data_IF_634402870359
#
_entry.id   IF_634402870359
#
_cell.length_a   1.000
_cell.length_b   1.000
_cell.length_c   1.000
_cell.angle_alpha   90.00
_cell.angle_beta   90.00
_cell.angle_gamma   90.00
#
_symmetry.space_group_name_H-M   'P 1'
#
loop_
_entity.id
_entity.type
_entity.pdbx_description
1 polymer ?
#
# COMPACT_ATOMS: atom_id res chain seq x y z
N UNK A 1 -8.78 -35.38 36.19
CA UNK A 1 -8.60 -34.31 35.04
C UNK A 1 -9.54 -33.80 34.27
N UNK A 2 -10.35 -32.33 34.61
CA UNK A 2 -10.93 -31.89 34.31
C UNK A 2 -10.81 -31.40 32.32
N UNK A 3 -11.64 -31.68 31.60
CA UNK A 3 -11.52 -31.02 30.29
C UNK A 3 -12.97 -30.49 30.10
N UNK A 4 -12.52 -28.95 30.43
CA UNK A 4 -13.79 -28.52 29.99
C UNK A 4 -13.57 -26.83 29.40
N UNK A 5 -14.11 -26.46 28.14
CA UNK A 5 -13.84 -24.96 28.31
C UNK A 5 -12.82 -24.63 26.99
N UNK A 6 -13.38 -25.26 25.99
CA UNK A 6 -12.26 -24.42 24.40
C UNK A 6 -12.95 -24.38 23.38
N UNK A 7 -14.44 -24.10 23.50
CA UNK A 7 -14.93 -24.05 22.59
C UNK A 7 -16.10 -22.49 22.45
N UNK A 8 -16.25 -21.71 23.07
CA UNK A 8 -17.05 -20.69 23.15
C UNK A 8 -16.53 -19.44 22.40
N UNK A 9 -15.16 -19.39 21.92
CA UNK A 9 -14.18 -18.26 21.73
C UNK A 9 -14.06 -17.83 19.94
N UNK A 10 -14.53 -18.89 18.97
CA UNK A 10 -14.32 -18.46 17.33
C UNK A 10 -15.60 -18.23 16.90
N UNK A 11 -16.41 -17.89 17.33
CA UNK A 11 -18.27 -17.45 17.15
C UNK A 11 -18.26 -16.11 16.85
N UNK A 12 -17.40 -14.84 17.22
CA UNK A 12 -17.04 -14.22 17.09
C UNK A 12 -16.08 -12.81 16.26
N UNK A 13 -15.81 -13.84 15.78
CA UNK A 13 -15.16 -13.22 14.33
C UNK A 13 -15.67 -13.71 12.93
N UNK A 14 -16.51 -14.18 12.95
CA UNK A 14 -17.82 -14.66 11.60
C UNK A 14 -18.23 -13.29 11.10
N UNK A 15 -18.50 -12.16 12.43
CA UNK A 15 -19.75 -11.58 12.15
C UNK A 15 -18.96 -9.92 11.65
N UNK A 16 -17.88 -9.73 11.09
CA UNK A 16 -17.17 -8.71 10.77
C UNK A 16 -17.79 -9.12 9.14
N UNK A 17 -18.02 -10.14 8.32
CA UNK A 17 -17.76 -10.18 7.00
C UNK A 17 -19.42 -10.08 6.19
N UNK A 18 -20.56 -9.29 7.15
CA UNK A 18 -22.10 -8.80 6.99
C UNK A 18 -21.81 -7.22 6.21
N UNK A 19 -21.62 -7.33 5.44
CA UNK A 19 -22.58 -5.93 4.75
C UNK A 19 -21.84 -4.16 4.69
N UNK A 20 -20.58 -4.53 4.77
CA UNK A 20 -20.19 -3.38 4.57
C UNK A 20 -19.30 -2.91 3.14
N UNK A 21 -20.54 -2.05 2.64
CA UNK A 21 -20.55 -1.72 1.00
C UNK A 21 -18.75 -0.69 0.97
N UNK A 22 -18.16 -1.78 0.09
CA UNK A 22 -16.87 -0.91 0.06
C UNK A 22 -17.18 0.49 -1.18
N UNK A 23 -16.92 1.45 -1.14
CA UNK A 23 -16.75 2.70 -1.90
C UNK A 23 -15.71 2.63 -3.58
N UNK A 24 -16.82 2.57 -4.36
CA UNK A 24 -16.27 2.37 -5.44
C UNK A 24 -15.82 3.74 -6.27
N UNK A 25 -14.93 4.34 -6.40
CA UNK A 25 -15.22 5.71 -7.06
C UNK A 25 -15.56 5.45 -8.86
N UNK A 26 -16.07 6.36 -9.36
CA UNK A 26 -15.96 6.03 -10.66
C UNK A 26 -15.06 5.75 -11.62
N UNK A 27 -14.50 4.94 -12.45
CA UNK A 27 -13.89 4.70 -13.29
C UNK A 27 -13.08 3.72 -12.72
N UNK A 28 -13.13 3.73 -11.61
CA UNK A 28 -12.03 2.57 -10.80
C UNK A 28 -12.30 0.90 -11.17
N UNK A 29 -11.41 0.19 -11.18
CA UNK A 29 -11.75 -1.13 -11.20
C UNK A 29 -11.35 -1.59 -9.84
N UNK A 30 -11.24 -1.19 -9.05
CA UNK A 30 -11.33 -1.78 -7.48
C UNK A 30 -11.68 -0.97 -7.04
N UNK A 31 -12.81 -1.19 -5.23
CA UNK A 31 -12.91 -0.68 -4.25
C UNK A 31 -11.76 0.07 -4.03
N UNK A 32 -11.88 1.37 -3.45
CA UNK A 32 -10.95 1.76 -2.36
C UNK A 32 -10.67 0.79 -1.56
N UNK A 33 -8.89 0.70 -1.09
CA UNK A 33 -8.77 0.34 0.11
C UNK A 33 -7.35 1.40 0.94
N UNK A 34 -7.16 0.45 2.20
CA UNK A 34 -5.67 1.33 2.79
C UNK A 34 -4.42 0.17 2.36
N UNK A 35 -3.55 1.11 1.98
CA UNK A 35 -2.57 0.10 2.32
C UNK A 35 -1.58 -0.03 3.60
N UNK A 36 -1.48 -0.98 4.27
CA UNK A 36 -0.68 -1.14 5.84
C UNK A 36 0.27 -1.95 5.85
N UNK A 37 1.08 -1.41 6.52
CA UNK A 37 2.62 -2.19 6.59
C UNK A 37 2.53 -3.19 7.17
N UNK A 38 3.56 -4.48 7.23
CA UNK A 38 3.76 -5.21 7.73
C UNK A 38 5.16 -5.95 8.10
N UNK A 39 5.92 -5.42 8.76
CA UNK A 39 7.41 -6.11 8.93
C UNK A 39 7.62 -7.02 10.27
N UNK A 40 8.47 -7.99 10.33
CA UNK A 40 8.22 -8.87 11.30
C UNK A 40 9.15 -8.54 11.95
N UNK A 41 10.57 -7.41 11.81
CA UNK A 41 11.42 -6.48 12.07
C UNK A 41 11.51 -5.70 12.70
N UNK A 42 10.08 -4.65 12.09
CA UNK A 42 10.41 -3.19 12.77
C UNK A 42 9.05 -3.33 13.27
N UNK A 43 9.73 -2.00 14.02
CA UNK A 43 7.95 -1.44 15.03
C UNK A 43 7.22 -1.43 14.03
N UNK A 44 7.28 -0.73 12.74
CA UNK A 44 6.28 -0.22 11.99
C UNK A 44 5.74 -1.49 11.16
N UNK A 45 5.02 -2.36 12.00
CA UNK A 45 3.84 -3.55 12.12
C UNK A 45 2.58 -3.02 12.20
N UNK A 46 1.62 -3.03 11.36
CA UNK A 46 0.34 -3.17 11.28
C UNK A 46 0.05 -1.80 11.17
N UNK A 47 1.18 -0.77 10.72
CA UNK A 47 0.93 1.02 10.57
C UNK A 47 0.28 1.23 8.94
N UNK A 48 -0.45 2.25 8.91
CA UNK A 48 -1.15 2.81 7.96
C UNK A 48 -0.41 3.61 6.42
N UNK A 49 -0.08 3.04 5.47
CA UNK A 49 0.38 4.19 4.69
C UNK A 49 -0.43 5.58 4.56
N UNK A 50 0.76 6.65 4.66
CA UNK A 50 -0.05 7.60 4.04
C UNK A 50 0.76 7.85 2.76
N UNK A 51 -0.22 9.08 2.44
CA UNK A 51 -0.10 9.14 0.76
C UNK A 51 1.47 10.38 1.49
N UNK A 52 1.14 11.49 2.23
CA UNK A 52 1.84 12.36 2.18
C UNK A 52 2.35 12.51 3.96
N UNK A 53 3.48 11.68 3.98
CA UNK A 53 4.08 11.28 5.49
C UNK A 53 4.75 12.04 5.87
N UNK A 54 6.32 11.91 4.84
CA UNK A 54 7.61 12.62 4.86
C UNK A 54 8.41 13.45 4.21
N UNK A 55 9.63 14.30 4.87
CA UNK A 55 9.93 15.18 3.67
C UNK A 55 10.03 15.01 2.52
N UNK A 56 9.46 16.08 1.83
CA UNK A 56 9.48 15.76 -0.06
C UNK A 56 8.41 15.26 -0.40
N UNK A 57 7.41 15.22 0.20
CA UNK A 57 6.24 14.45 -0.40
C UNK A 57 5.97 13.07 -0.54
N UNK A 58 7.22 12.55 0.09
CA UNK A 58 6.83 10.72 -0.08
C UNK A 58 6.23 10.17 1.31
N UNK A 59 5.83 8.54 0.95
CA UNK A 59 4.84 8.32 1.53
C UNK A 59 5.80 7.78 2.97
N UNK A 60 4.96 7.69 4.18
CA UNK A 60 5.80 7.44 5.09
C UNK A 60 4.51 6.45 6.07
N UNK A 61 5.13 5.87 6.86
CA UNK A 61 4.11 4.65 7.85
C UNK A 61 4.09 5.78 9.85
N UNK A 62 4.76 6.46 9.46
CA UNK A 62 4.34 7.90 10.68
C UNK A 62 4.41 9.44 9.94
N UNK A 63 4.25 10.00 10.58
CA UNK A 63 3.60 11.67 10.95
C UNK A 63 2.18 11.66 10.58
N UNK A 64 1.68 12.77 10.85
CA UNK A 64 0.35 13.57 10.65
C UNK A 64 -0.24 13.83 9.57
N UNK A 65 0.24 13.46 7.85
CA UNK A 65 -0.55 13.44 7.38
C UNK A 65 -1.66 12.58 6.73
N UNK A 66 -2.98 12.42 6.05
CA UNK A 66 -4.24 11.65 5.68
C UNK A 66 -3.47 10.74 5.81
N UNK A 67 -4.05 9.37 6.05
CA UNK A 67 -4.04 7.54 5.96
C UNK A 67 -4.21 7.56 4.44
N UNK A 68 -3.49 7.04 3.46
CA UNK A 68 -3.66 7.09 2.04
C UNK A 68 -4.65 5.93 1.89
N UNK A 69 -5.55 6.45 1.03
CA UNK A 69 -6.47 5.83 0.24
C UNK A 69 -5.89 5.31 -1.30
N UNK A 70 -6.21 4.23 -1.98
CA UNK A 70 -5.66 3.59 -3.00
C UNK A 70 -6.85 2.99 -3.76
N UNK A 71 -6.85 2.58 -5.14
CA UNK A 71 -7.35 1.88 -5.93
C UNK A 71 -7.02 1.52 -7.35
N UNK A 72 -7.21 0.65 -7.72
CA UNK A 72 -6.73 0.66 -9.41
C UNK A 72 -7.67 1.03 -10.19
N UNK A 73 -7.26 1.76 -11.34
CA UNK A 73 -7.72 2.07 -12.42
C UNK A 73 -6.74 2.14 -13.62
N UNK A 74 -7.32 0.94 -14.68
CA UNK A 74 -6.95 0.47 -16.00
C UNK A 74 -5.79 -0.14 -15.60
N UNK A 75 -5.62 -0.98 -14.33
CA UNK A 75 -4.70 -2.15 -14.07
C UNK A 75 -3.43 -1.27 -13.40
N UNK A 76 -3.46 0.28 -13.17
CA UNK A 76 -3.04 0.86 -12.29
C UNK A 76 -3.02 1.33 -10.98
N UNK A 77 -2.19 1.26 -10.01
CA UNK A 77 -2.35 2.13 -8.61
C UNK A 77 -2.40 3.22 -8.81
N UNK A 78 -3.79 3.95 -7.78
CA UNK A 78 -3.17 5.37 -7.69
C UNK A 78 -3.85 5.39 -6.31
N UNK A 79 -2.77 6.74 -5.70
CA UNK A 79 -3.61 7.32 -4.95
C UNK A 79 -4.94 8.16 -4.88
N UNK A 80 -5.62 8.02 -3.76
CA UNK A 80 -6.45 8.96 -3.43
C UNK A 80 -6.83 9.97 -2.45
N UNK A 81 -6.95 10.98 -3.44
CA UNK A 81 -6.45 12.33 -1.72
C UNK A 81 -8.32 12.83 -1.25
N UNK A 82 -8.33 11.96 0.24
CA UNK A 82 -8.80 12.47 1.09
C UNK A 82 -9.25 13.87 1.51
N UNK A 83 -8.54 14.89 1.00
CA UNK A 83 -8.37 16.32 1.89
C UNK A 83 -9.35 17.07 0.99
N UNK A 84 -10.04 16.84 0.57
CA UNK A 84 -11.37 17.55 -0.18
C UNK A 84 -11.41 18.20 -1.93
N UNK A 85 -10.26 17.61 -1.78
CA UNK A 85 -10.24 19.05 -3.17
C UNK A 85 -10.85 18.32 -4.30
N UNK A 86 -11.94 19.23 -4.66
CA UNK A 86 -13.00 19.09 -6.18
C UNK A 86 -12.51 18.51 -7.30
N UNK A 87 -11.20 18.81 -7.44
CA UNK A 87 -10.23 18.33 -8.65
C UNK A 87 -9.81 16.51 -8.60
N UNK A 88 -10.26 15.75 -9.06
CA UNK A 88 -9.82 14.32 -9.18
C UNK A 88 -7.92 14.43 -9.27
N UNK A 89 -7.62 14.65 -8.21
CA UNK A 89 -6.05 14.54 -8.29
C UNK A 89 -5.96 12.90 -8.08
N UNK A 90 -5.20 12.35 -8.75
CA UNK A 90 -4.80 10.85 -9.05
C UNK A 90 -3.45 11.37 -8.69
N UNK A 91 -3.03 10.63 -7.80
CA UNK A 91 -1.53 10.15 -7.88
C UNK A 91 -0.96 9.11 -8.05
N UNK A 92 -0.12 9.75 -9.15
CA UNK A 92 0.74 8.22 -9.40
C UNK A 92 1.61 7.56 -8.46
N UNK A 93 1.55 6.53 -8.34
CA UNK A 93 2.57 5.94 -7.35
C UNK A 93 4.36 6.08 -8.30
N UNK A 94 5.05 6.40 -7.35
CA UNK A 94 6.21 6.58 -8.11
C UNK A 94 7.80 5.47 -7.01
N UNK A 95 8.11 5.08 -7.52
CA UNK A 95 9.79 4.92 -6.95
C UNK A 95 10.64 5.95 -7.21
N UNK A 96 11.26 6.72 -6.24
CA UNK A 96 11.86 7.94 -6.67
C UNK A 96 13.14 7.54 -6.33
N UNK A 97 14.06 6.37 -7.17
CA UNK A 97 15.17 6.46 -7.69
C UNK A 97 16.22 7.36 -7.45
N UNK A 98 17.68 7.47 -6.64
CA UNK A 98 18.81 8.45 -7.12
C UNK A 98 19.37 8.78 -7.97
N UNK A 99 19.80 9.64 -8.87
CA UNK A 99 20.92 9.89 -9.97
C UNK A 99 22.13 10.10 -8.70
N UNK A 100 22.96 8.82 -9.70
CA UNK A 100 24.18 8.70 -9.02
C UNK A 100 25.24 8.90 -9.92
N UNK A 101 26.67 9.18 -10.18
CA UNK A 101 27.46 9.13 -10.99
C UNK A 101 27.69 8.17 -11.99
N UNK A 102 26.95 6.91 -11.02
CA UNK A 102 27.14 5.93 -12.39
C UNK A 102 25.92 5.36 -12.59
N UNK A 103 24.61 6.33 -13.01
CA UNK A 103 23.66 6.25 -13.36
C UNK A 103 21.91 6.44 -11.94
N UNK A 104 20.86 6.27 -12.74
CA UNK A 104 19.80 6.09 -11.24
C UNK A 104 20.07 4.74 -10.69
N UNK A 105 19.61 5.03 -9.66
CA UNK A 105 19.96 3.61 -8.28
C UNK A 105 18.90 3.10 -8.73
N UNK A 106 18.78 1.11 -8.29
CA UNK A 106 17.21 0.60 -8.72
C UNK A 106 16.17 0.70 -7.44
N UNK A 107 16.77 1.40 -6.64
CA UNK A 107 15.85 1.61 -5.20
C UNK A 107 15.79 3.43 -4.96
N UNK A 108 14.39 3.36 -3.71
CA UNK A 108 14.07 4.83 -3.31
C UNK A 108 12.78 4.58 -2.47
N UNK A 109 12.74 5.90 -2.25
CA UNK A 109 11.42 5.75 -1.34
C UNK A 109 9.77 5.78 -2.33
N UNK A 110 8.94 4.75 -1.87
CA UNK A 110 7.58 5.12 -2.44
C UNK A 110 6.81 6.43 -2.01
N UNK A 111 6.78 6.62 -3.09
CA UNK A 111 6.14 7.99 -3.42
C UNK A 111 4.71 8.14 -4.24
N UNK A 112 3.53 9.49 -4.16
CA UNK A 112 2.74 9.81 -4.86
C UNK A 112 2.65 10.79 -5.10
N UNK A 113 2.76 11.15 -6.64
CA UNK A 113 2.91 12.63 -6.90
C UNK A 113 1.01 12.73 -7.90
N UNK A 114 0.88 14.00 -7.97
CA UNK A 114 -0.21 14.63 -8.71
C UNK A 114 -0.13 14.83 -10.17
N UNK A 115 1.08 14.42 -10.72
CA UNK A 115 1.47 14.68 -12.10
C UNK A 115 2.92 13.79 -12.08
N UNK A 116 3.84 14.46 -13.33
CA UNK A 116 5.16 13.84 -13.96
C UNK A 116 5.97 14.44 -12.67
N UNK A 117 7.35 13.79 -11.96
CA UNK A 117 8.61 14.07 -11.35
C UNK A 117 9.08 14.84 -11.82
N UNK A 118 10.05 15.83 -11.52
CA UNK A 118 11.01 16.52 -12.03
C UNK A 118 12.04 15.24 -11.77
N UNK A 119 12.16 13.80 -10.84
CA UNK A 119 12.93 13.03 -10.75
C UNK A 119 13.09 11.94 -11.53
N UNK A 120 14.24 12.45 -13.20
CA UNK A 120 14.70 11.60 -14.08
C UNK A 120 15.10 10.00 -14.03
N UNK A 121 15.19 10.05 -12.82
CA UNK A 121 15.17 8.27 -12.14
C UNK A 121 13.84 7.57 -11.69
N UNK A 122 12.91 8.36 -11.69
CA UNK A 122 11.67 7.88 -10.86
C UNK A 122 10.85 6.86 -11.57
N UNK A 123 10.30 6.03 -11.05
CA UNK A 123 9.85 4.54 -12.33
C UNK A 123 8.31 4.57 -12.03
N UNK A 124 7.28 4.56 -12.34
CA UNK A 124 5.75 5.17 -12.22
C UNK A 124 5.08 3.64 -12.57
N UNK A 125 5.97 2.90 -12.94
CA UNK A 125 4.46 1.44 -13.47
C UNK A 125 5.05 0.21 -12.57
N UNK A 126 4.66 -0.94 -12.57
CA UNK A 126 5.06 -2.19 -11.87
C UNK A 126 4.71 -2.78 -10.67
N UNK A 127 3.21 -1.14 -10.11
CA UNK A 127 2.73 -2.02 -9.25
C UNK A 127 1.37 -3.30 -9.62
N UNK A 128 1.54 -4.21 -8.69
CA UNK A 128 0.36 -5.07 -9.04
C UNK A 128 -0.25 -5.32 -7.54
N UNK A 129 -1.35 -6.11 -7.19
CA UNK A 129 -1.83 -6.67 -6.22
C UNK A 129 -1.97 -8.09 -6.38
N UNK A 130 -1.36 -8.77 -5.59
CA UNK A 130 -1.36 -10.62 -5.67
C UNK A 130 -2.13 -11.30 -4.10
N UNK A 131 -3.07 -11.52 -4.67
CA UNK A 131 -3.52 -12.38 -3.28
C UNK A 131 -2.73 -13.36 -2.36
N UNK A 132 -2.44 -13.04 -0.66
CA UNK A 132 -1.56 -13.22 0.04
C UNK A 132 -2.31 -15.06 -0.33
N UNK A 133 -1.61 -16.13 -0.40
CA UNK A 133 -1.93 -17.70 -0.41
C UNK A 133 -1.47 -17.99 0.70
N UNK A 134 -0.89 -17.18 1.84
CA UNK A 134 -0.76 -18.11 3.51
C UNK A 134 -2.07 -17.75 4.27
N UNK A 135 -2.25 -16.50 3.83
CA UNK A 135 -3.74 -16.22 4.31
C UNK A 135 -4.79 -14.97 3.66
N UNK A 136 -5.32 -15.81 3.03
CA UNK A 136 -6.45 -15.22 2.33
C UNK A 136 -7.73 -14.08 2.88
N UNK A 137 -7.55 -14.44 4.69
CA UNK A 137 -8.27 -13.39 4.91
C UNK A 137 -7.47 -11.89 5.43
N UNK A 138 -6.05 -11.90 5.04
CA UNK A 138 -5.16 -10.94 5.16
C UNK A 138 -5.45 -9.72 3.82
N UNK A 139 -6.03 -10.19 2.70
CA UNK A 139 -6.09 -9.35 1.40
C UNK A 139 -4.99 -9.74 0.59
N UNK A 140 -4.77 -8.51 -0.24
CA UNK A 140 -3.90 -8.94 -1.16
C UNK A 140 -2.56 -8.06 -0.95
N UNK A 141 -1.49 -8.30 -1.22
CA UNK A 141 0.04 -7.47 -1.03
C UNK A 141 0.41 -7.06 -2.49
N UNK A 142 0.57 -5.64 -1.75
CA UNK A 142 1.25 -4.53 -2.73
C UNK A 142 2.85 -5.35 -3.40
N UNK A 143 2.90 -5.61 -4.70
CA UNK A 143 3.93 -5.69 -5.41
C UNK A 143 4.82 -5.15 -6.22
N UNK A 144 5.91 -4.67 -5.98
CA UNK A 144 6.70 -4.09 -6.90
C UNK A 144 7.18 -5.32 -8.12
N UNK A 145 7.47 -5.22 -9.61
CA UNK A 145 7.74 -6.12 -10.12
C UNK A 145 9.11 -5.56 -10.97
N UNK A 146 10.06 -6.14 -10.46
CA UNK A 146 11.29 -5.99 -11.04
C UNK A 146 11.90 -6.01 -12.55
N UNK A 147 12.54 -5.70 -12.71
CA UNK A 147 12.68 -5.69 -14.17
C UNK A 147 14.15 -6.57 -14.20
N UNK A 148 14.91 -6.93 -13.34
CA UNK A 148 15.56 -7.92 -12.99
C UNK A 148 15.90 -8.59 -11.87
N UNK A 149 15.77 -9.75 -11.46
CA UNK A 149 15.44 -10.58 -10.37
C UNK A 149 16.37 -10.58 -8.81
N UNK A 150 17.83 -9.92 -9.85
CA UNK A 150 18.97 -9.57 -8.75
C UNK A 150 18.59 -8.29 -8.08
N UNK A 151 17.91 -7.33 -8.48
CA UNK A 151 17.58 -5.86 -8.26
C UNK A 151 16.86 -6.40 -6.79
N UNK A 152 17.68 -6.36 -5.47
CA UNK A 152 16.92 -5.92 -4.28
C UNK A 152 17.76 -5.36 -3.33
N UNK A 153 17.52 -4.13 -2.94
CA UNK A 153 18.47 -3.55 -1.64
C UNK A 153 18.79 -4.91 -0.87
N UNK A 154 20.28 -4.90 -0.90
CA UNK A 154 21.24 -6.18 0.16
C UNK A 154 20.78 -5.23 1.52
N UNK A 155 20.80 -6.31 2.31
CA UNK A 155 20.86 -5.80 4.27
C UNK A 155 19.37 -5.37 4.48
N UNK A 156 18.30 -5.02 3.68
CA UNK A 156 17.48 -4.44 4.21
C UNK A 156 16.32 -5.33 4.38
N UNK A 157 15.66 -5.20 5.05
CA UNK A 157 14.37 -6.20 5.72
C UNK A 157 13.17 -5.53 4.82
N UNK A 158 12.49 -6.09 3.90
CA UNK A 158 11.10 -5.96 3.34
C UNK A 158 9.83 -5.21 4.30
N UNK A 159 9.40 -3.91 3.80
CA UNK A 159 7.96 -3.83 4.45
C UNK A 159 7.05 -4.47 3.31
N UNK A 160 6.43 -5.42 4.03
CA UNK A 160 5.54 -5.68 3.29
C UNK A 160 4.16 -4.70 3.40
N UNK A 161 3.30 -4.54 2.23
CA UNK A 161 2.09 -3.65 2.11
C UNK A 161 0.67 -4.34 1.84
N UNK A 162 0.00 -4.62 2.75
CA UNK A 162 -1.19 -5.33 2.70
C UNK A 162 -2.73 -4.49 2.61
N UNK A 163 -3.63 -4.73 1.41
CA UNK A 163 -4.69 -3.94 1.48
C UNK A 163 -5.75 -4.64 2.26
N UNK A 164 -6.66 -3.29 3.12
CA UNK A 164 -7.28 -3.50 3.70
C UNK A 164 -8.70 -2.64 3.16
N UNK A 165 -9.64 -3.63 3.17
CA UNK A 165 -10.58 -2.58 2.23
C UNK A 165 -11.01 -1.45 3.41
N UNK A 166 -11.62 -0.32 2.26
CA UNK A 166 -12.63 1.15 2.94
C UNK A 166 -14.25 0.69 3.01
N UNK A 167 -14.50 0.87 4.08
CA UNK A 167 -15.77 0.61 4.54
C UNK A 167 -16.29 2.32 5.09
N UNK A 168 -17.71 2.18 4.35
CA UNK A 168 -18.53 2.93 4.26
C UNK A 168 -19.68 2.63 5.41
#
# INVERSE_FOLDING_TARGET
>A
MKFTNIVAALSSVAALLSGAASVVLPGADTPLFYLVASSPVSSANLLPLRINGSSFGYSALSGSGPIGQFYFQQGRLRGHDTAGSTALQYFMPLISSQLTSTGCTTYGPLGFFPGPSTNKCARYEYFGIQSNIENSQLGAKLVWYKVDAADGPTECSPIELYTVPVTV
#
